data_IF_417789457262
#
_entry.id   IF_417789457262
#
_cell.length_a   1.000
_cell.length_b   1.000
_cell.length_c   1.000
_cell.angle_alpha   90.00
_cell.angle_beta   90.00
_cell.angle_gamma   90.00
#
_symmetry.space_group_name_H-M   'P 1'
#
loop_
_entity.id
_entity.type
_entity.pdbx_description
1 polymer ?
#
# COMPACT_ATOMS: atom_id res chain seq x y z
N UNK A 1 -23.18 48.18 2.47
CA UNK A 1 -23.58 48.64 1.02
C UNK A 1 -24.09 47.38 0.04
N UNK A 2 -24.81 47.35 -0.44
CA UNK A 2 -25.38 46.47 -1.35
C UNK A 2 -26.13 45.52 0.12
N UNK A 3 -26.94 45.18 0.48
CA UNK A 3 -28.71 45.08 -0.30
C UNK A 3 -28.81 43.45 -0.78
N UNK A 4 -29.38 42.77 -0.32
CA UNK A 4 -30.67 42.08 -0.83
C UNK A 4 -31.54 41.07 0.46
N UNK A 5 -32.31 41.43 1.20
CA UNK A 5 -32.85 40.93 1.74
C UNK A 5 -34.59 40.53 0.95
N UNK A 6 -34.57 39.17 0.63
CA UNK A 6 -35.94 38.86 0.16
C UNK A 6 -37.24 38.36 0.91
N UNK A 7 -37.78 39.77 1.06
CA UNK A 7 -39.36 39.53 2.05
C UNK A 7 -40.11 38.65 0.89
N UNK A 8 -40.96 37.97 1.78
CA UNK A 8 -42.52 37.22 1.12
C UNK A 8 -43.58 37.27 2.18
N UNK A 9 -43.89 38.91 1.68
CA UNK A 9 -45.44 38.98 2.15
C UNK A 9 -46.53 38.98 1.07
N UNK A 10 -47.01 37.72 0.56
CA UNK A 10 -48.70 37.73 0.43
C UNK A 10 -49.69 37.79 1.93
N UNK A 11 -50.34 39.13 1.81
CA UNK A 11 -51.32 39.23 2.86
C UNK A 11 -52.61 39.75 1.77
N UNK A 12 -53.36 39.04 1.48
CA UNK A 12 -54.54 39.61 1.31
C UNK A 12 -55.16 39.89 2.88
N UNK A 13 -56.28 41.48 2.93
CA UNK A 13 -56.74 42.03 3.80
C UNK A 13 -58.00 41.15 4.39
N UNK A 14 -58.16 40.56 5.70
CA UNK A 14 -59.19 40.18 6.34
C UNK A 14 -59.16 38.85 7.44
N UNK A 15 -59.60 39.63 8.86
CA UNK A 15 -59.04 39.25 10.01
C UNK A 15 -60.47 39.14 10.81
N UNK A 16 -61.05 38.27 11.35
CA UNK A 16 -60.54 38.35 12.45
C UNK A 16 -60.19 37.14 13.34
N UNK A 17 -59.46 36.99 14.81
CA UNK A 17 -59.75 37.11 16.04
C UNK A 17 -59.74 35.67 16.54
N UNK A 18 -58.16 35.26 17.04
CA UNK A 18 -58.36 34.28 18.63
C UNK A 18 -58.33 32.61 18.24
N UNK A 19 -57.96 32.49 19.41
CA UNK A 19 -57.54 31.28 19.85
C UNK A 19 -56.70 29.92 19.23
N UNK A 20 -55.47 29.70 19.63
CA UNK A 20 -54.91 28.67 20.49
C UNK A 20 -54.97 27.17 19.89
N UNK A 21 -53.65 26.95 19.40
CA UNK A 21 -53.27 25.35 19.19
C UNK A 21 -51.69 25.44 19.52
N UNK A 22 -51.51 24.59 20.61
CA UNK A 22 -50.22 23.75 20.97
C UNK A 22 -49.87 23.12 19.92
N UNK A 23 -48.35 23.54 19.42
CA UNK A 23 -47.60 22.88 18.37
C UNK A 23 -46.26 22.55 19.51
N UNK A 24 -46.23 21.04 19.87
CA UNK A 24 -44.72 20.64 20.17
C UNK A 24 -44.01 20.57 19.30
N UNK A 25 -42.89 21.46 19.74
CA UNK A 25 -41.29 21.17 18.95
C UNK A 25 -40.63 20.29 19.07
N UNK A 26 -40.83 18.97 18.25
CA UNK A 26 -39.52 17.99 17.71
C UNK A 26 -38.10 18.65 17.22
N UNK A 27 -37.49 18.88 18.18
CA UNK A 27 -36.11 19.46 17.45
C UNK A 27 -35.44 17.83 17.41
N UNK A 28 -35.34 17.93 15.45
CA UNK A 28 -34.22 17.37 14.91
C UNK A 28 -33.39 18.33 14.81
N UNK A 29 -32.33 17.76 15.79
CA UNK A 29 -30.98 17.73 15.67
C UNK A 29 -30.53 17.48 14.42
N UNK A 30 -30.28 17.92 13.70
CA UNK A 30 -29.30 17.24 12.25
C UNK A 30 -28.03 18.06 12.77
N UNK A 31 -27.25 16.32 13.05
CA UNK A 31 -25.87 16.88 13.53
C UNK A 31 -25.13 16.59 11.94
N UNK A 32 -25.04 17.80 10.84
CA UNK A 32 -24.27 17.13 9.83
C UNK A 32 -22.96 16.94 10.48
N UNK A 33 -23.46 15.21 9.69
CA UNK A 33 -21.78 14.33 9.62
C UNK A 33 -20.87 14.77 8.89
N UNK A 34 -20.21 16.11 8.81
CA UNK A 34 -19.30 16.23 7.56
C UNK A 34 -18.50 15.76 7.15
N UNK A 35 -18.70 14.54 5.78
CA UNK A 35 -17.44 13.84 5.99
C UNK A 35 -16.10 13.71 5.96
N UNK A 36 -15.50 12.86 7.19
CA UNK A 36 -13.91 13.32 7.14
C UNK A 36 -13.64 12.94 5.77
N UNK A 37 -13.18 14.09 5.03
CA UNK A 37 -12.58 13.71 4.08
C UNK A 37 -11.35 13.56 4.58
N UNK A 38 -10.50 12.32 4.30
CA UNK A 38 -9.47 12.41 5.25
C UNK A 38 -8.64 13.12 4.80
N UNK A 39 -7.49 13.86 5.65
CA UNK A 39 -7.07 14.69 4.83
C UNK A 39 -5.67 14.55 3.71
N UNK A 40 -5.73 14.83 2.63
CA UNK A 40 -4.55 14.11 2.36
C UNK A 40 -3.02 15.09 2.67
N UNK A 41 -1.94 14.37 3.19
CA UNK A 41 -0.86 14.44 3.85
C UNK A 41 -0.62 15.45 2.31
N UNK A 42 0.00 17.18 2.62
CA UNK A 42 0.54 17.70 1.33
C UNK A 42 2.17 16.23 1.07
N UNK A 43 2.26 16.58 -0.24
CA UNK A 43 3.44 15.52 -0.53
C UNK A 43 4.63 15.64 0.04
N UNK A 44 5.01 16.69 -0.20
CA UNK A 44 6.52 17.14 0.94
C UNK A 44 6.33 16.64 2.23
N UNK A 45 5.31 16.27 2.98
CA UNK A 45 5.29 14.97 4.37
C UNK A 45 5.00 13.45 3.88
N UNK A 46 4.57 12.78 2.30
CA UNK A 46 5.01 11.89 2.25
C UNK A 46 6.17 10.89 2.26
N UNK A 47 7.15 11.58 2.50
CA UNK A 47 8.12 10.59 2.33
C UNK A 47 8.89 10.69 4.00
N UNK A 48 9.25 9.89 4.14
CA UNK A 48 9.63 9.46 5.71
C UNK A 48 8.82 9.55 6.44
N UNK A 49 7.21 9.80 6.13
CA UNK A 49 6.18 9.53 6.95
C UNK A 49 5.68 8.33 7.07
N UNK A 50 5.61 7.78 8.66
CA UNK A 50 4.58 6.28 8.37
C UNK A 50 3.09 6.68 8.40
N UNK A 51 2.46 5.64 7.72
CA UNK A 51 1.37 5.76 7.37
C UNK A 51 0.21 4.32 7.65
N UNK A 52 -0.76 4.64 8.07
CA UNK A 52 -1.39 3.02 8.81
C UNK A 52 -2.17 2.64 7.61
N UNK A 53 -2.17 1.45 7.09
CA UNK A 53 -3.39 1.13 5.94
C UNK A 53 -4.54 0.38 7.00
N UNK A 54 -5.82 1.07 7.03
CA UNK A 54 -7.13 0.86 7.57
C UNK A 54 -7.25 -0.76 7.36
N UNK A 55 -7.32 -1.11 6.46
CA UNK A 55 -7.72 -2.20 5.88
C UNK A 55 -6.97 -3.27 6.26
N UNK A 56 -5.76 -3.49 6.58
CA UNK A 56 -4.95 -4.58 7.28
C UNK A 56 -4.50 -4.07 8.55
N UNK A 57 -4.68 -2.63 8.83
CA UNK A 57 -3.17 -2.34 10.21
C UNK A 57 -2.26 -2.27 9.91
N UNK A 58 -1.20 -2.64 9.06
CA UNK A 58 -0.14 -2.77 8.78
C UNK A 58 0.35 -0.90 8.60
N UNK A 59 1.76 -0.69 9.04
CA UNK A 59 2.02 0.04 8.88
C UNK A 59 3.02 0.77 7.13
N UNK A 60 3.07 1.43 6.30
CA UNK A 60 3.92 1.86 5.37
C UNK A 60 4.34 3.14 5.61
N UNK A 61 5.78 3.02 5.13
CA UNK A 61 6.76 4.24 5.14
C UNK A 61 7.37 3.96 3.60
N UNK A 62 7.25 5.39 2.88
CA UNK A 62 8.13 5.48 1.54
C UNK A 62 9.28 6.36 1.56
N UNK A 63 10.64 5.92 1.29
CA UNK A 63 12.03 6.49 1.79
C UNK A 63 12.32 7.30 0.41
N UNK A 64 12.70 8.39 0.05
CA UNK A 64 13.34 8.72 -1.01
C UNK A 64 14.73 8.42 -0.57
N UNK A 65 15.54 8.19 -1.86
CA UNK A 65 16.97 8.33 -1.87
C UNK A 65 17.45 9.57 -1.48
N UNK A 66 18.23 10.16 -0.74
CA UNK A 66 19.12 11.16 -0.75
C UNK A 66 19.72 11.58 -1.90
N UNK A 67 21.44 11.96 -1.83
CA UNK A 67 21.79 11.89 -2.78
C UNK A 67 22.73 11.13 -3.19
N UNK A 68 22.15 9.78 -2.44
CA UNK A 68 23.27 8.06 -2.77
C UNK A 68 21.95 8.01 -3.60
N UNK A 69 22.38 6.73 -3.88
CA UNK A 69 21.43 5.38 -4.92
C UNK A 69 21.63 4.41 -4.35
N UNK A 70 20.94 3.55 -3.50
CA UNK A 70 20.37 2.74 -3.00
C UNK A 70 20.27 0.97 -3.91
N UNK A 71 20.55 0.19 -3.99
CA UNK A 71 20.36 -1.30 -4.75
C UNK A 71 19.21 -2.01 -4.10
N UNK A 72 18.80 -2.76 -4.94
CA UNK A 72 17.84 -3.64 -4.25
C UNK A 72 18.43 -4.45 -2.97
N UNK A 73 19.44 -4.67 -2.33
CA UNK A 73 20.34 -5.43 -1.25
C UNK A 73 20.31 -4.25 -0.27
N UNK A 74 21.06 -3.38 -0.76
CA UNK A 74 21.20 -2.20 0.38
C UNK A 74 19.85 -1.32 0.63
N UNK A 75 18.55 -1.36 -0.10
CA UNK A 75 17.24 -0.86 0.07
C UNK A 75 16.52 -2.19 1.12
N UNK A 76 16.67 -3.48 0.58
CA UNK A 76 16.48 -4.57 1.89
C UNK A 76 17.00 -4.46 2.98
N UNK A 77 18.32 -4.50 2.81
CA UNK A 77 18.78 -4.00 4.41
C UNK A 77 18.76 -2.81 5.33
N UNK A 78 18.22 -1.71 4.70
CA UNK A 78 17.85 -0.38 5.34
C UNK A 78 16.48 -0.87 5.54
N UNK A 79 15.74 -1.08 5.00
CA UNK A 79 14.15 -1.29 5.15
C UNK A 79 14.34 -2.59 6.75
N UNK A 80 15.14 -3.33 6.44
CA UNK A 80 15.30 -4.21 7.45
C UNK A 80 16.22 -3.72 8.98
N UNK A 81 16.61 -2.44 8.76
CA UNK A 81 17.11 -1.91 9.83
C UNK A 81 16.35 -1.19 10.54
N UNK A 82 14.74 -0.40 10.07
CA UNK A 82 14.13 0.15 10.89
C UNK A 82 13.05 -0.63 11.41
N UNK A 83 12.23 0.22 12.72
CA UNK A 83 11.36 -0.41 13.59
C UNK A 83 10.55 0.75 13.99
N UNK A 84 9.05 0.86 13.79
CA UNK A 84 7.89 1.42 14.62
C UNK A 84 7.18 0.32 15.46
N UNK A 85 7.05 1.40 16.74
CA UNK A 85 6.23 0.74 17.62
C UNK A 85 6.94 -0.19 18.81
N UNK A 86 7.98 -1.03 17.89
CA UNK A 86 8.67 -2.39 18.24
C UNK A 86 8.16 -3.15 17.36
N UNK A 87 7.99 -2.51 16.06
CA UNK A 87 7.67 -3.73 15.05
C UNK A 87 8.64 -3.50 14.15
N UNK A 88 9.91 -4.46 13.52
CA UNK A 88 10.50 -4.47 12.52
C UNK A 88 10.28 -4.35 11.02
N UNK A 89 10.55 -3.16 10.33
CA UNK A 89 10.78 -3.02 9.20
C UNK A 89 10.45 -4.33 8.36
N UNK A 90 10.31 -4.04 6.81
CA UNK A 90 11.03 -5.00 5.93
C UNK A 90 10.37 -3.85 4.79
N UNK A 91 11.25 -4.72 3.43
CA UNK A 91 10.41 -4.23 1.89
C UNK A 91 9.15 -4.64 2.04
N UNK A 92 8.34 -3.71 1.07
CA UNK A 92 7.03 -3.65 1.48
C UNK A 92 6.54 -5.07 0.73
N UNK A 93 5.42 -6.01 0.98
CA UNK A 93 4.95 -7.24 0.43
C UNK A 93 3.36 -6.36 0.00
N UNK A 94 3.04 -7.09 -1.24
CA UNK A 94 1.86 -6.43 -1.61
C UNK A 94 0.77 -7.37 -2.09
N UNK A 95 0.20 -7.87 -1.58
CA UNK A 95 -0.31 -9.62 -1.45
C UNK A 95 -2.24 -9.18 -1.66
N UNK A 96 -2.49 -7.66 -2.21
CA UNK A 96 -4.17 -7.42 -1.89
C UNK A 96 -4.28 -6.41 -3.01
N UNK A 97 -5.46 -6.35 -3.80
CA UNK A 97 -6.06 -5.45 -4.55
C UNK A 97 -5.50 -3.81 -3.54
N UNK A 98 -6.47 -4.46 -2.60
CA UNK A 98 -6.91 -3.19 -1.09
C UNK A 98 -5.57 -2.88 -0.99
N UNK A 99 -4.73 -3.51 -0.66
CA UNK A 99 -3.21 -2.54 -0.13
C UNK A 99 -2.77 -2.18 -1.48
N UNK A 100 -2.35 -2.63 -2.61
CA UNK A 100 -2.25 -1.85 -3.76
C UNK A 100 -2.22 -0.39 -3.90
N UNK A 101 -4.13 -0.53 -3.94
CA UNK A 101 -5.05 0.58 -3.70
C UNK A 101 -4.51 1.99 -2.95
N UNK A 102 -4.51 1.29 -1.37
CA UNK A 102 -4.22 2.29 -0.53
C UNK A 102 -2.57 2.71 -0.92
N UNK A 103 -1.96 1.69 -1.27
CA UNK A 103 -0.46 2.67 -1.71
C UNK A 103 -0.74 3.36 -2.62
N UNK A 104 -1.72 3.16 -3.73
CA UNK A 104 -1.07 3.97 -5.09
C UNK A 104 -2.78 5.55 -4.41
N UNK A 105 -3.43 5.12 -3.70
CA UNK A 105 -4.42 6.31 -3.22
C UNK A 105 -3.28 7.26 -1.95
N UNK A 106 -2.67 6.76 -1.16
CA UNK A 106 -1.61 7.34 -0.14
C UNK A 106 -0.36 8.44 -0.32
N UNK A 107 0.21 7.42 -1.46
CA UNK A 107 2.31 7.75 -1.96
C UNK A 107 1.90 7.85 -3.25
N UNK A 108 0.98 7.74 -4.36
CA UNK A 108 0.69 8.03 -5.47
C UNK A 108 0.82 9.52 -5.92
N UNK A 109 0.37 10.13 -4.98
CA UNK A 109 0.74 11.46 -5.28
C UNK A 109 1.85 12.25 -5.48
N UNK A 110 2.60 12.25 -6.64
CA UNK A 110 4.00 13.25 -6.73
C UNK A 110 4.55 12.55 -7.78
N UNK A 111 6.24 13.09 -8.00
CA UNK A 111 7.19 12.98 -8.72
C UNK A 111 7.18 11.44 -8.95
N UNK A 112 7.51 11.10 -10.64
CA UNK A 112 7.41 9.42 -11.09
C UNK A 112 8.89 8.89 -10.41
N UNK A 113 8.70 8.29 -9.51
CA UNK A 113 9.38 7.10 -9.20
C UNK A 113 9.21 5.53 -8.98
N UNK A 114 10.76 4.84 -9.67
CA UNK A 114 10.22 3.58 -8.79
C UNK A 114 10.44 3.67 -7.84
N UNK A 115 9.73 2.43 -6.96
CA UNK A 115 10.00 1.88 -5.67
C UNK A 115 10.47 0.43 -5.63
N UNK A 116 11.63 0.31 -4.76
CA UNK A 116 12.14 -0.98 -4.58
C UNK A 116 10.69 -1.65 -3.58
N UNK A 117 10.46 -3.15 -4.21
CA UNK A 117 9.97 -3.89 -3.05
C UNK A 117 10.02 -4.96 -2.95
N UNK A 118 9.23 -5.91 -1.56
CA UNK A 118 10.28 -7.36 -1.20
C UNK A 118 10.03 -8.61 -2.50
N UNK A 119 10.11 -8.26 -3.23
CA UNK A 119 9.75 -9.53 -4.41
C UNK A 119 11.27 -9.27 -5.32
N UNK A 120 11.18 -10.88 -5.60
CA UNK A 120 12.57 -11.21 -6.62
C UNK A 120 12.18 -12.56 -6.80
N UNK A 121 12.69 -13.46 -8.12
CA UNK A 121 12.99 -14.92 -8.77
C UNK A 121 14.37 -14.79 -8.52
N UNK A 122 15.29 -14.19 -8.07
CA UNK A 122 16.83 -14.58 -8.41
C UNK A 122 17.52 -15.84 -7.36
N UNK A 123 16.28 -16.48 -7.30
CA UNK A 123 16.70 -17.85 -6.31
C UNK A 123 16.36 -19.08 -7.87
N UNK A 124 15.38 -18.80 -8.52
CA UNK A 124 15.03 -18.89 -9.66
C UNK A 124 14.15 -19.17 -10.53
N UNK A 125 14.47 -18.38 -11.77
CA UNK A 125 14.37 -17.32 -12.76
C UNK A 125 13.05 -17.84 -13.45
N UNK A 126 11.94 -16.87 -12.90
CA UNK A 126 10.72 -17.04 -13.56
C UNK A 126 9.72 -17.43 -12.57
N UNK A 127 10.41 -17.82 -11.18
CA UNK A 127 9.06 -18.09 -10.42
C UNK A 127 9.71 -16.91 -9.05
N UNK A 128 8.37 -15.60 -9.07
CA UNK A 128 8.46 -14.52 -8.24
C UNK A 128 8.16 -15.14 -6.82
N UNK A 129 8.91 -14.49 -5.97
CA UNK A 129 8.51 -14.73 -4.82
C UNK A 129 8.52 -13.60 -3.82
N UNK A 130 8.03 -13.58 -2.51
CA UNK A 130 8.11 -12.45 -1.56
C UNK A 130 9.41 -12.97 -0.83
N UNK A 131 10.53 -11.83 -0.98
CA UNK A 131 11.95 -12.30 -0.15
C UNK A 131 12.39 -11.45 1.20
N UNK A 132 10.95 -10.90 1.65
CA UNK A 132 11.43 -10.15 2.61
C UNK A 132 9.60 -10.50 3.72
N UNK A 133 9.78 -9.86 4.99
CA UNK A 133 8.59 -9.88 5.79
C UNK A 133 7.69 -11.41 6.09
N UNK A 134 6.73 -11.27 6.54
CA UNK A 134 6.20 -12.11 7.04
C UNK A 134 5.97 -13.44 5.62
N UNK A 135 5.93 -13.15 4.63
CA UNK A 135 5.63 -13.95 3.22
C UNK A 135 7.01 -14.29 2.70
N UNK A 136 7.86 -14.11 3.57
CA UNK A 136 9.39 -13.96 2.82
C UNK A 136 9.56 -16.11 2.32
N UNK A 137 9.58 -15.85 1.28
CA UNK A 137 9.93 -17.61 0.44
C UNK A 137 8.64 -17.71 -0.41
N UNK A 138 7.26 -17.13 -0.20
CA UNK A 138 5.88 -17.23 -0.76
C UNK A 138 5.51 -16.99 -2.33
N UNK A 139 5.61 -18.09 -3.13
CA UNK A 139 5.77 -18.12 -4.32
C UNK A 139 4.50 -16.87 -4.60
N UNK A 140 4.15 -16.06 -5.46
CA UNK A 140 2.79 -15.46 -6.05
C UNK A 140 2.91 -15.48 -7.63
N UNK A 141 3.65 -15.69 -8.14
CA UNK A 141 4.25 -15.80 -9.21
C UNK A 141 5.02 -16.68 -10.27
N UNK A 142 4.53 -17.43 -11.48
CA UNK A 142 5.79 -17.85 -12.27
C UNK A 142 5.22 -17.44 -13.70
N UNK A 143 6.37 -17.15 -14.61
CA UNK A 143 6.47 -17.09 -15.38
C UNK A 143 6.65 -18.35 -16.63
N UNK A 144 5.82 -18.52 -17.60
CA UNK A 144 5.52 -19.41 -18.55
C UNK A 144 6.32 -19.30 -19.89
N UNK A 145 5.83 -18.02 -20.36
CA UNK A 145 6.86 -17.41 -21.68
C UNK A 145 7.04 -15.80 -21.51
N UNK A 146 7.90 -15.74 -22.41
CA UNK A 146 8.42 -13.96 -22.47
C UNK A 146 8.32 -13.76 -23.91
N UNK A 147 8.39 -14.47 -24.92
CA UNK A 147 8.11 -14.36 -26.50
C UNK A 147 6.91 -15.66 -27.30
N UNK A 148 6.37 -15.04 -27.81
CA UNK A 148 6.63 -13.16 -28.41
C UNK A 148 5.43 -12.41 -27.34
N UNK A 149 4.81 -13.14 -26.59
CA UNK A 149 3.67 -12.37 -24.87
C UNK A 149 4.60 -12.73 -24.14
N UNK A 150 4.33 -11.76 -22.85
CA UNK A 150 4.66 -12.57 -21.71
C UNK A 150 3.10 -13.20 -21.27
N UNK A 151 3.61 -14.21 -20.70
CA UNK A 151 2.13 -15.48 -19.95
C UNK A 151 3.08 -16.11 -18.72
N UNK A 152 2.28 -16.21 -17.84
CA UNK A 152 2.33 -17.01 -16.51
C UNK A 152 1.07 -17.17 -15.74
N UNK A 153 1.12 -17.71 -14.72
CA UNK A 153 0.41 -18.09 -13.43
C UNK A 153 0.55 -17.81 -12.29
N UNK A 154 -0.59 -17.25 -11.90
CA UNK A 154 -1.15 -16.07 -10.14
C UNK A 154 -0.99 -17.38 -9.51
N UNK A 155 -0.27 -17.14 -8.57
CA UNK A 155 -0.32 -18.03 -7.09
C UNK A 155 -0.92 -16.91 -5.97
N UNK A 156 -1.08 -15.95 -6.24
CA UNK A 156 -1.36 -14.51 -4.93
C UNK A 156 -1.54 -13.76 -6.13
N UNK A 157 -1.84 -12.45 -5.37
CA UNK A 157 -2.13 -10.76 -6.18
C UNK A 157 -0.74 -10.83 -6.39
N UNK A 158 -1.03 -9.92 -7.96
CA UNK A 158 -0.25 -9.68 -8.68
C UNK A 158 -0.23 -8.20 -9.58
N UNK A 159 0.60 -7.23 -9.62
CA UNK A 159 0.23 -6.17 -10.87
C UNK A 159 1.26 -5.68 -11.31
N UNK A 160 1.76 -6.76 -12.45
CA UNK A 160 2.86 -6.86 -13.20
C UNK A 160 2.32 -5.73 -14.32
N UNK A 161 2.91 -5.05 -14.80
CA UNK A 161 3.15 -3.83 -15.79
C UNK A 161 2.49 -5.22 -17.20
N UNK A 162 1.01 -4.30 -17.38
CA UNK A 162 0.30 -4.98 -18.22
C UNK A 162 -0.60 -4.03 -19.16
N UNK A 163 -1.07 -4.63 -20.10
CA UNK A 163 -2.49 -3.90 -20.82
C UNK A 163 -3.42 -4.85 -20.31
N UNK A 164 -4.04 -4.99 -19.52
CA UNK A 164 -5.40 -5.40 -18.69
C UNK A 164 -6.64 -5.57 -19.74
N UNK A 165 -6.81 -4.91 -20.81
CA UNK A 165 -7.46 -4.68 -21.63
C UNK A 165 -7.68 -5.81 -22.78
N UNK A 166 -6.65 -6.13 -22.98
CA UNK A 166 -5.53 -7.24 -24.14
C UNK A 166 -5.24 -8.30 -23.24
N UNK A 167 -5.25 -8.62 -22.07
CA UNK A 167 -4.21 -9.46 -21.44
C UNK A 167 -3.07 -9.35 -22.20
N UNK A 168 -2.35 -8.69 -22.07
CA UNK A 168 -1.03 -8.31 -22.63
C UNK A 168 0.41 -8.08 -21.92
N UNK A 169 0.74 -8.78 -21.30
CA UNK A 169 1.49 -8.52 -20.09
C UNK A 169 2.85 -7.88 -20.32
N UNK A 170 3.37 -6.93 -20.24
CA UNK A 170 4.65 -5.88 -20.90
C UNK A 170 5.80 -6.74 -19.70
N UNK A 171 5.64 -7.16 -18.72
CA UNK A 171 6.21 -7.05 -16.89
C UNK A 171 5.56 -9.29 -16.72
N UNK A 172 6.64 -9.74 -16.06
CA UNK A 172 8.00 -9.29 -16.08
C UNK A 172 8.79 -9.87 -16.68
N UNK A 173 9.44 -9.14 -18.00
CA UNK A 173 9.66 -8.72 -19.51
C UNK A 173 10.90 -10.00 -19.24
N UNK A 174 11.90 -10.04 -17.97
CA UNK A 174 13.53 -10.00 -17.72
C UNK A 174 14.51 -9.44 -19.29
N UNK A 175 13.84 -8.18 -19.29
CA UNK A 175 14.20 -7.39 -20.73
C UNK A 175 15.08 -5.98 -20.05
N UNK A 176 16.35 -6.41 -19.69
CA UNK A 176 17.01 -5.42 -18.78
C UNK A 176 18.04 -4.60 -20.20
N UNK A 177 18.28 -3.43 -19.63
CA UNK A 177 19.35 -2.71 -20.51
C UNK A 177 20.55 -2.98 -20.21
N UNK A 178 20.51 -3.79 -19.07
CA UNK A 178 22.10 -4.54 -18.58
C UNK A 178 22.45 -5.98 -18.81
N UNK A 179 21.35 -6.52 -19.47
CA UNK A 179 21.29 -7.93 -19.87
C UNK A 179 20.29 -8.85 -19.17
N UNK A 180 20.10 -9.65 -19.63
CA UNK A 180 18.78 -10.66 -19.01
C UNK A 180 18.69 -11.13 -17.64
N UNK A 181 18.96 -10.20 -16.22
CA UNK A 181 19.13 -10.89 -15.09
C UNK A 181 17.96 -9.87 -14.28
N UNK A 182 16.99 -9.31 -14.87
CA UNK A 182 15.85 -8.63 -14.32
C UNK A 182 15.51 -9.01 -13.10
N UNK A 183 16.30 -9.54 -11.70
CA UNK A 183 15.54 -10.60 -11.10
C UNK A 183 14.41 -9.62 -9.85
N UNK A 184 14.48 -8.73 -9.53
CA UNK A 184 13.73 -7.76 -8.45
C UNK A 184 12.62 -6.70 -8.62
N UNK A 185 11.91 -6.75 -8.19
CA UNK A 185 10.22 -5.83 -8.55
C UNK A 185 10.89 -4.66 -7.73
N UNK A 186 10.19 -3.39 -8.85
CA UNK A 186 9.57 -2.29 -8.20
C UNK A 186 8.13 -2.29 -8.85
N UNK A 187 7.86 -1.46 -8.37
CA UNK A 187 6.40 -0.57 -8.34
C UNK A 187 6.56 1.05 -8.65
N UNK A 188 5.52 1.18 -9.72
CA UNK A 188 5.75 3.22 -9.87
C UNK A 188 5.00 3.85 -9.11
N UNK A 189 5.58 4.71 -8.55
CA UNK A 189 4.18 6.10 -8.05
C UNK A 189 4.88 7.58 -8.64
N UNK A 190 3.33 8.25 -8.79
CA UNK A 190 3.50 9.66 -9.54
C UNK A 190 2.63 9.27 -11.07
N UNK A 191 3.33 8.07 -11.74
CA UNK A 191 3.20 7.84 -13.13
C UNK A 191 1.29 7.75 -13.36
N UNK A 192 1.16 8.99 -13.75
CA UNK A 192 -0.72 8.69 -14.13
C UNK A 192 -0.97 8.13 -15.46
N UNK A 193 -1.69 6.96 -15.14
CA UNK A 193 -2.59 6.33 -16.25
C UNK A 193 -3.78 5.24 -15.00
N UNK A 194 -5.02 5.78 -14.49
CA UNK A 194 -6.02 4.71 -14.54
C UNK A 194 -5.63 3.12 -14.90
N UNK A 195 -5.84 2.32 -14.64
CA UNK A 195 -6.01 0.62 -15.45
C UNK A 195 -4.40 0.47 -15.93
N UNK A 196 -3.51 0.69 -15.67
CA UNK A 196 -2.06 0.68 -15.55
C UNK A 196 -1.08 -0.08 -14.66
N UNK A 197 -1.26 -1.31 -14.45
CA UNK A 197 -0.59 -1.87 -13.73
C UNK A 197 0.97 -1.70 -13.42
N UNK A 198 1.33 -1.75 -12.06
CA UNK A 198 2.70 -0.51 -12.21
C UNK A 198 4.15 -1.43 -11.54
N UNK A 199 3.54 -2.66 -11.71
CA UNK A 199 5.40 -3.88 -11.13
C UNK A 199 5.85 -3.73 -12.30
N UNK A 200 7.23 -3.59 -12.16
CA UNK A 200 8.52 -3.79 -13.07
C UNK A 200 9.58 -4.91 -12.53
N UNK A 201 10.11 -5.50 -13.14
CA UNK A 201 11.34 -6.50 -13.07
C UNK A 201 12.53 -5.57 -13.01
N UNK A 202 13.38 -5.54 -12.51
CA UNK A 202 14.73 -4.43 -12.91
C UNK A 202 15.94 -4.99 -12.42
N UNK A 203 17.09 -5.23 -12.62
CA UNK A 203 18.44 -5.68 -12.30
C UNK A 203 18.63 -4.73 -11.02
N UNK A 204 18.95 -5.87 -9.98
CA UNK A 204 19.39 -4.88 -8.46
C UNK A 204 19.89 -4.01 -8.44
N UNK A 205 21.07 -3.31 -9.13
CA UNK A 205 21.81 -2.62 -9.48
C UNK A 205 21.05 -1.10 -10.19
N UNK A 206 20.32 -1.38 -10.59
CA UNK A 206 19.15 -0.43 -11.88
C UNK A 206 19.57 1.08 -11.19
N UNK A 207 19.28 1.24 -9.92
CA UNK A 207 19.41 2.65 -9.64
C UNK A 207 20.72 3.20 -9.62
N UNK A 208 21.79 2.61 -10.01
CA UNK A 208 23.30 3.19 -9.79
C UNK A 208 23.62 3.51 -11.15
N UNK A 209 22.20 3.40 -11.77
CA UNK A 209 22.38 3.71 -13.67
C UNK A 209 22.10 5.52 -13.43
N UNK A 210 23.38 6.31 -14.27
CA UNK A 210 23.01 7.53 -13.97
C UNK A 210 21.63 7.88 -15.03
N UNK A 211 20.17 7.30 -15.37
CA UNK A 211 19.24 8.14 -15.23
C UNK A 211 18.16 7.12 -15.05
N UNK A 212 18.42 6.53 -13.73
CA UNK A 212 17.44 5.69 -13.42
C UNK A 212 16.48 5.97 -12.84
N UNK A 213 15.24 5.61 -12.87
CA UNK A 213 13.85 6.43 -12.55
C UNK A 213 13.46 6.06 -11.03
N UNK A 214 14.61 4.71 -10.74
CA UNK A 214 13.87 4.24 -9.09
C UNK A 214 14.92 4.87 -8.02
N UNK A 215 14.19 5.56 -7.30
CA UNK A 215 14.56 6.65 -6.41
C UNK A 215 14.00 6.59 -4.56
N UNK A 216 13.26 5.27 -5.08
CA UNK A 216 12.59 4.90 -3.56
C UNK A 216 13.05 3.54 -3.16
N UNK A 217 12.56 3.29 -1.81
CA UNK A 217 12.23 1.96 -1.35
C UNK A 217 11.27 2.27 -0.14
N UNK A 218 10.07 1.42 -0.47
CA UNK A 218 8.79 1.55 0.28
C UNK A 218 8.80 0.46 1.86
N UNK A 219 8.90 0.61 2.82
CA UNK A 219 9.15 0.08 4.33
C UNK A 219 7.36 -0.30 4.28
N UNK A 220 7.65 -1.59 5.04
CA UNK A 220 6.80 -2.20 5.96
C UNK A 220 6.66 -2.51 7.01
N UNK A 221 5.60 -2.09 8.19
CA UNK A 221 5.61 -3.03 9.05
C UNK A 221 4.52 -3.90 9.92
N UNK A 222 4.23 -5.23 9.22
CA UNK A 222 3.33 -5.77 9.20
C UNK A 222 3.39 -6.17 10.90
N UNK A 223 1.71 -6.13 10.97
CA UNK A 223 0.94 -6.67 12.14
C UNK A 223 0.69 -8.06 11.68
N UNK A 224 0.79 -8.72 12.80
CA UNK A 224 0.36 -10.05 12.53
C UNK A 224 -1.14 -9.82 12.73
N UNK A 225 -1.92 -10.54 11.31
CA UNK A 225 -3.65 -10.54 11.80
C UNK A 225 -3.95 -11.01 13.36
N UNK A 226 -4.94 -10.83 13.35
CA UNK A 226 -5.38 -11.42 15.14
C UNK A 226 -5.84 -12.30 15.06
N UNK A 227 -5.55 -13.95 13.97
CA UNK A 227 -5.68 -15.05 13.84
C UNK A 227 -4.13 -15.49 13.90
N UNK A 228 -3.23 -14.79 13.80
CA UNK A 228 -2.28 -14.79 13.83
C UNK A 228 -1.61 -14.95 15.16
N UNK A 229 -1.83 -13.78 15.90
CA UNK A 229 -1.80 -13.71 17.26
C UNK A 229 -2.53 -14.53 18.45
N UNK A 230 -3.65 -14.81 17.96
CA UNK A 230 -4.07 -16.20 18.45
C UNK A 230 -3.68 -17.36 18.71
N UNK A 231 -2.40 -17.73 17.23
CA UNK A 231 -1.71 -18.97 17.37
C UNK A 231 -0.62 -18.59 17.88
N UNK A 232 0.13 -17.42 18.44
CA UNK A 232 1.16 -17.41 19.19
C UNK A 232 1.29 -17.21 20.44
N UNK A 233 -0.04 -16.86 21.06
CA UNK A 233 -0.31 -16.68 22.20
C UNK A 233 -0.66 -17.98 22.90
N UNK A 234 -1.45 -19.52 22.19
CA UNK A 234 -0.88 -20.50 21.86
C UNK A 234 -0.08 -21.37 22.30
N UNK A 235 0.90 -20.73 21.47
CA UNK A 235 2.29 -21.58 21.53
C UNK A 235 2.83 -21.23 22.64
N UNK A 236 3.05 -20.20 23.83
CA UNK A 236 3.72 -19.93 24.65
C UNK A 236 3.17 -20.43 26.04
N UNK A 237 1.82 -20.88 25.85
CA UNK A 237 1.43 -21.73 26.96
C UNK A 237 1.53 -23.20 26.99
N UNK A 238 2.18 -23.98 25.77
CA UNK A 238 2.38 -25.38 25.47
C UNK A 238 3.62 -25.60 26.29
N UNK A 239 4.51 -25.00 26.67
CA UNK A 239 5.81 -25.40 27.53
C UNK A 239 5.36 -26.21 28.94
N UNK A 240 6.25 -28.02 27.97
CA UNK A 240 6.04 -28.89 29.64
C UNK A 240 6.81 -28.41 30.58
N UNK A 241 5.86 -28.43 31.94
CA UNK A 241 6.50 -28.37 33.25
C UNK A 241 7.26 -29.74 33.01
N UNK A 242 8.93 -29.63 32.77
CA UNK A 242 9.97 -30.82 33.18
C UNK A 242 9.47 -31.24 34.42
N UNK A 243 8.80 -32.15 34.90
CA UNK A 243 8.70 -32.77 36.74
C UNK A 243 10.65 -33.07 36.60
N UNK A 244 11.37 -32.27 37.22
CA UNK A 244 12.13 -33.63 37.80
C UNK A 244 12.39 -34.23 38.94
N UNK A 245 12.46 -35.35 38.36
CA UNK A 245 12.24 -36.52 39.93
C UNK A 245 13.57 -36.58 40.25
N UNK A 246 13.51 -36.47 41.84
CA UNK A 246 14.63 -36.84 42.72
C UNK A 246 14.76 -37.98 43.05
N UNK A 247 15.73 -38.44 42.55
CA UNK A 247 15.95 -40.42 42.89
C UNK A 247 16.99 -40.10 44.22
N UNK A 248 15.93 -40.91 44.91
CA UNK A 248 16.66 -41.54 46.70
C UNK A 248 18.16 -42.34 45.84
#
# INVERSE_FOLDING_TARGET
MCQRVLRLLLCAEGAPRAACWTAVFFGIFLVAVAPIAAQQLPQSKLFNTVVQNPTNGHYYELIRFGSATLTFAESSAAAGAKSYQGIPGHLVTITSQAEQDFIDYTFGKGADYGVWMGASDSAIEGEWRWVTGPEAGQLFWRTESTNPVITGVAFGFESWGANRERNEYWEPSNRGYLGNNEDFATFAIGRGTPNVTRWNDLPGEYSRGLRSWVKCYMVEYSIPEPASITIMMLGVLALPRRRRNAAR
#
